data_IF_740357857340
#
_entry.id   IF_740357857340
#
_cell.length_a   1.000
_cell.length_b   1.000
_cell.length_c   1.000
_cell.angle_alpha   90.00
_cell.angle_beta   90.00
_cell.angle_gamma   90.00
#
_symmetry.space_group_name_H-M   'P 1'
#
loop_
_entity.id
_entity.type
_entity.pdbx_description
1 polymer ?
#
# COMPACT_ATOMS: atom_id res chain seq x y z
N UNK A 1 -17.07 10.81 -3.89
CA UNK A 1 -17.31 10.43 -2.84
C UNK A 1 -16.26 9.46 -2.75
N UNK A 2 -15.49 9.46 -1.89
CA UNK A 2 -14.61 8.30 -1.30
C UNK A 2 -14.84 7.41 -0.52
N UNK A 3 -14.55 6.50 -0.89
CA UNK A 3 -14.81 4.87 0.22
C UNK A 3 -13.67 4.85 0.72
N UNK A 4 -13.78 4.61 2.51
CA UNK A 4 -12.78 4.33 3.21
C UNK A 4 -12.71 3.29 3.67
N UNK A 5 -11.72 2.35 3.82
CA UNK A 5 -11.57 1.19 4.67
C UNK A 5 -10.10 0.62 5.35
N UNK A 6 -10.65 0.49 6.58
CA UNK A 6 -9.33 -0.31 7.40
C UNK A 6 -9.46 -1.86 7.14
N UNK A 7 -8.21 -1.80 7.14
CA UNK A 7 -8.06 -3.47 6.34
C UNK A 7 -7.05 -4.14 7.70
N UNK A 8 -7.53 -5.34 8.07
CA UNK A 8 -7.25 -5.78 9.31
C UNK A 8 -5.94 -7.03 9.05
N UNK A 9 -5.04 -6.77 9.39
CA UNK A 9 -3.63 -7.28 9.18
C UNK A 9 -3.94 -8.95 9.60
N UNK A 10 -3.03 -9.61 8.35
CA UNK A 10 -3.49 -11.03 8.37
C UNK A 10 -2.09 -11.75 8.13
N UNK A 11 -1.11 -10.79 9.61
CA UNK A 11 -0.12 -11.78 9.83
C UNK A 11 0.86 -12.56 9.09
N UNK A 12 1.12 -12.11 7.27
CA UNK A 12 1.44 -12.72 6.49
C UNK A 12 3.03 -13.26 6.80
N UNK A 13 3.89 -12.71 7.64
CA UNK A 13 5.41 -13.45 7.77
C UNK A 13 5.08 -14.83 8.38
N UNK A 14 3.73 -14.81 9.29
CA UNK A 14 3.95 -16.06 10.32
C UNK A 14 3.28 -17.10 9.46
N UNK A 15 2.74 -17.30 8.17
CA UNK A 15 1.90 -17.84 7.56
C UNK A 15 3.27 -18.96 6.76
N UNK A 16 2.70 -19.99 6.96
CA UNK A 16 3.15 -21.32 5.95
C UNK A 16 3.17 -20.43 4.58
N UNK A 17 4.63 -21.31 3.83
CA UNK A 17 4.44 -20.43 2.52
C UNK A 17 3.15 -20.66 1.29
N UNK A 18 2.52 -21.70 1.55
CA UNK A 18 1.33 -21.72 0.42
C UNK A 18 0.22 -20.81 0.93
N UNK A 19 0.07 -20.54 1.77
CA UNK A 19 -0.82 -19.24 2.94
C UNK A 19 -0.02 -18.17 2.48
N UNK A 20 0.99 -18.06 2.15
CA UNK A 20 1.64 -16.65 1.80
C UNK A 20 1.24 -16.56 0.36
N UNK A 21 1.80 -17.49 -0.87
CA UNK A 21 1.07 -17.04 -1.83
C UNK A 21 -0.32 -16.99 -1.97
N UNK A 22 -0.95 -17.74 -1.20
CA UNK A 22 -2.43 -17.44 -1.66
C UNK A 22 -2.82 -15.98 -0.69
N UNK A 23 -2.43 -15.13 0.14
CA UNK A 23 -2.59 -14.26 0.31
C UNK A 23 -2.03 -12.90 -0.59
N UNK A 24 -0.63 -13.28 -1.28
CA UNK A 24 -0.06 -12.38 -2.46
C UNK A 24 -1.43 -12.81 -3.70
N UNK A 25 -1.91 -13.40 -3.58
CA UNK A 25 -3.32 -13.99 -4.98
C UNK A 25 -4.33 -13.32 -5.16
N UNK A 26 -4.31 -13.07 -3.43
CA UNK A 26 -6.19 -12.22 -3.01
C UNK A 26 -5.59 -10.70 -3.25
N UNK A 27 -4.09 -10.50 -2.86
CA UNK A 27 -4.35 -9.23 -3.37
C UNK A 27 -3.72 -8.82 -4.97
N UNK A 28 -2.91 -9.47 -5.62
CA UNK A 28 -3.19 -9.13 -6.80
C UNK A 28 -4.44 -9.33 -7.11
N UNK A 29 -5.31 -10.21 -7.00
CA UNK A 29 -6.93 -10.41 -7.49
C UNK A 29 -7.49 -9.19 -7.32
N UNK A 30 -7.11 -8.63 -5.55
CA UNK A 30 -7.70 -6.95 -5.38
C UNK A 30 -7.33 -5.88 -6.49
N UNK A 31 -6.37 -5.77 -6.81
CA UNK A 31 -5.49 -4.90 -7.61
C UNK A 31 -6.52 -5.21 -9.18
N UNK A 32 -6.21 -6.01 -9.85
CA UNK A 32 -6.67 -6.64 -10.97
C UNK A 32 -8.43 -5.99 -11.07
N UNK A 33 -8.86 -5.51 -10.06
CA UNK A 33 -10.64 -5.66 -10.13
C UNK A 33 -10.81 -4.01 -9.88
N UNK A 34 -9.87 -2.91 -9.58
CA UNK A 34 -9.71 -1.60 -9.29
C UNK A 34 -9.91 -0.77 -10.80
N UNK A 35 -10.92 -0.47 -10.93
CA UNK A 35 -11.73 0.64 -12.37
C UNK A 35 -10.95 1.50 -11.99
N UNK A 36 -11.24 2.27 -10.55
CA UNK A 36 -11.10 3.55 -10.29
C UNK A 36 -9.39 3.75 -9.48
N UNK A 37 -9.08 5.25 -9.23
CA UNK A 37 -7.64 5.55 -8.33
C UNK A 37 -8.09 4.94 -7.03
N UNK A 38 -7.43 3.89 -6.91
CA UNK A 38 -7.27 3.69 -5.53
C UNK A 38 -5.74 4.30 -4.37
N UNK A 39 -5.85 4.57 -2.92
CA UNK A 39 -5.24 4.84 -2.60
C UNK A 39 -5.01 3.98 -1.29
N UNK A 40 -3.64 3.27 -0.97
CA UNK A 40 -3.25 2.17 0.02
C UNK A 40 -2.11 3.41 0.79
N UNK A 41 -2.46 3.27 2.22
CA UNK A 41 -1.73 4.10 3.55
C UNK A 41 -1.72 3.03 4.45
N UNK A 42 -0.24 2.89 4.66
CA UNK A 42 0.02 2.26 5.95
C UNK A 42 0.72 3.44 6.90
N UNK A 43 0.15 3.00 8.26
CA UNK A 43 0.85 3.94 8.81
C UNK A 43 1.06 3.38 10.49
N UNK A 44 2.06 4.17 10.97
CA UNK A 44 2.33 3.69 12.31
C UNK A 44 1.39 4.61 13.55
N UNK A 45 0.60 4.33 14.35
CA UNK A 45 -0.41 4.75 15.43
C UNK A 45 0.19 4.44 16.26
N UNK A 46 0.76 5.58 17.22
CA UNK A 46 0.97 5.25 19.03
C UNK A 46 -0.40 4.70 19.71
N UNK A 47 -0.26 3.91 20.17
CA UNK A 47 -1.05 2.60 21.26
C UNK A 47 -0.68 2.51 22.12
N UNK A 48 -1.70 3.13 23.40
CA UNK A 48 -1.02 3.15 24.47
C UNK A 48 -1.81 1.52 25.26
N UNK A 49 -1.40 1.15 25.95
CA UNK A 49 -1.30 -0.47 26.20
C UNK A 49 -0.86 -0.33 27.93
N UNK A 50 -2.39 -1.03 28.52
CA UNK A 50 -1.71 -0.82 30.20
C UNK A 50 -0.83 -2.52 30.15
N UNK A 51 -0.44 -2.27 31.06
CA UNK A 51 0.45 -4.00 30.98
C UNK A 51 0.74 -3.96 32.62
N UNK A 52 -0.30 -4.08 33.17
CA UNK A 52 -0.22 -4.03 34.91
C UNK A 52 -0.33 -2.67 35.08
N UNK A 53 0.70 -2.45 36.16
CA UNK A 53 0.06 -0.92 36.75
C UNK A 53 1.03 0.38 35.71
N UNK A 54 1.25 -0.01 34.72
CA UNK A 54 2.49 0.94 33.97
C UNK A 54 1.73 0.75 32.65
N UNK A 55 1.36 2.44 31.84
CA UNK A 55 0.71 2.48 30.36
C UNK A 55 2.06 2.16 29.85
N UNK A 56 2.50 1.79 28.61
CA UNK A 56 3.47 1.62 27.88
C UNK A 56 3.02 2.12 26.47
N UNK A 57 3.80 2.89 25.68
CA UNK A 57 3.06 3.52 24.67
C UNK A 57 3.74 2.70 23.51
N UNK A 58 2.90 1.76 22.65
CA UNK A 58 3.51 1.08 21.74
C UNK A 58 3.10 1.91 19.78
N UNK A 59 3.57 0.91 18.95
CA UNK A 59 2.74 1.68 17.85
C UNK A 59 2.72 0.36 17.03
N UNK A 60 1.27 0.74 16.46
CA UNK A 60 0.28 -0.42 16.16
C UNK A 60 0.24 -0.19 14.31
N UNK A 61 1.08 -0.56 13.09
CA UNK A 61 0.66 -0.61 11.70
C UNK A 61 -0.70 -0.89 11.53
N UNK A 62 -1.22 0.16 10.97
CA UNK A 62 -2.84 -0.01 10.30
C UNK A 62 -2.29 0.70 8.46
N UNK A 63 -3.22 -0.04 8.25
CA UNK A 63 -3.70 -0.45 6.66
C UNK A 63 -4.95 0.10 6.66
N UNK A 64 -4.30 1.13 5.40
CA UNK A 64 -5.97 1.59 5.31
C UNK A 64 -6.08 1.83 3.32
N UNK A 65 -6.78 1.47 2.65
CA UNK A 65 -8.13 1.69 1.63
C UNK A 65 -8.54 2.92 1.21
N UNK A 66 -8.44 3.76 0.32
CA UNK A 66 -9.17 4.92 0.19
C UNK A 66 -9.72 4.40 -1.77
N UNK A 67 -11.12 4.73 -2.05
CA UNK A 67 -11.19 4.24 -3.06
C UNK A 67 -12.55 5.43 -3.99
N UNK A 68 -12.40 6.19 -4.93
CA UNK A 68 -13.50 6.72 -5.79
C UNK A 68 -14.75 5.37 -6.28
N UNK A 69 -14.37 4.26 -5.78
CA UNK A 69 -15.47 3.31 -6.20
C UNK A 69 -15.96 2.46 -4.60
N UNK A 70 -16.74 2.11 -4.20
CA UNK A 70 -16.83 1.05 -3.97
C UNK A 70 -16.31 -0.52 -3.62
N UNK A 71 -15.87 -0.97 -2.72
CA UNK A 71 -14.51 -2.53 -3.16
C UNK A 71 -15.85 -3.23 -2.09
N UNK A 72 -16.47 -3.44 -1.35
CA UNK A 72 -17.15 -3.78 -0.46
C UNK A 72 -17.40 -5.18 -0.76
N UNK A 73 -18.10 -5.32 -2.11
CA UNK A 73 -18.05 -6.83 -2.91
C UNK A 73 -16.98 -7.36 -2.64
N UNK A 74 -16.20 -6.92 -3.34
CA UNK A 74 -14.46 -7.01 -4.06
C UNK A 74 -13.88 -7.55 -3.00
N UNK A 75 -13.73 -6.50 -1.43
CA UNK A 75 -13.10 -7.26 -0.39
C UNK A 75 -14.01 -8.60 0.22
N UNK A 76 -15.14 -8.29 0.50
CA UNK A 76 -15.82 -9.76 1.17
C UNK A 76 -15.37 -10.82 -0.22
N UNK A 77 -15.29 -10.98 -1.33
CA UNK A 77 -15.42 -11.80 -2.27
C UNK A 77 -14.00 -12.72 -2.33
N UNK A 78 -13.08 -11.52 -1.96
CA UNK A 78 -11.18 -12.21 -1.56
C UNK A 78 -11.23 -12.39 -0.60
N UNK A 79 -12.36 -12.45 0.69
CA UNK A 79 -12.17 -12.91 2.06
C UNK A 79 -11.33 -12.02 2.87
N UNK A 80 -11.14 -10.38 2.46
CA UNK A 80 -10.40 -9.27 3.57
C UNK A 80 -11.57 -9.42 4.80
N UNK A 81 -10.99 -9.23 5.94
CA UNK A 81 -11.53 -8.72 6.97
C UNK A 81 -11.38 -7.00 7.50
N UNK A 82 -11.93 -6.28 6.86
CA UNK A 82 -12.22 -5.04 6.97
C UNK A 82 -13.22 -4.23 8.00
N UNK A 83 -13.16 -2.76 8.17
CA UNK A 83 -14.20 -2.10 8.55
C UNK A 83 -14.27 -0.65 8.00
N UNK A 84 -15.45 0.20 7.67
CA UNK A 84 -15.81 1.22 6.72
C UNK A 84 -15.08 2.29 7.97
N UNK A 85 -14.49 3.13 7.20
CA UNK A 85 -14.00 4.65 8.12
C UNK A 85 -14.44 5.60 7.47
N UNK A 86 -14.63 7.08 8.05
CA UNK A 86 -15.06 7.89 8.01
C UNK A 86 -14.25 8.80 7.40
N UNK A 87 -13.10 8.78 8.24
CA UNK A 87 -11.98 9.32 7.38
C UNK A 87 -10.82 8.61 7.61
N UNK A 88 -9.62 9.22 6.40
CA UNK A 88 -8.66 8.36 6.29
C UNK A 88 -7.70 9.07 7.16
N UNK A 89 -6.64 8.67 8.24
CA UNK A 89 -5.30 9.20 8.78
C UNK A 89 -4.84 10.21 7.62
N UNK A 90 -4.48 11.45 8.24
CA UNK A 90 -3.29 12.25 7.26
C UNK A 90 -2.67 12.74 8.45
N UNK A 91 -1.05 13.24 8.17
CA UNK A 91 -0.49 14.14 9.04
C UNK A 91 -0.66 15.47 8.04
N UNK A 92 -1.37 16.77 9.38
CA UNK A 92 -1.85 18.06 8.83
C UNK A 92 -0.34 18.53 8.98
N UNK A 93 0.08 18.61 7.83
CA UNK A 93 0.77 20.13 6.98
C UNK A 93 0.58 21.23 8.12
N UNK A 94 1.60 21.57 8.47
CA UNK A 94 1.69 23.37 9.45
C UNK A 94 2.31 23.85 7.83
N UNK A 95 2.75 23.73 7.61
CA UNK A 95 3.97 24.59 6.69
C UNK A 95 5.12 23.60 5.59
N UNK A 96 5.86 23.63 4.67
CA UNK A 96 6.72 23.17 3.68
C UNK A 96 7.89 23.95 3.63
N UNK A 97 8.66 23.50 3.81
CA UNK A 97 10.45 24.29 4.10
C UNK A 97 10.76 23.27 2.53
N UNK A 98 11.81 23.84 2.11
CA UNK A 98 13.08 23.37 1.72
C UNK A 98 13.77 21.17 2.10
N UNK A 99 13.53 21.42 3.00
CA UNK A 99 14.18 20.17 3.29
C UNK A 99 13.40 19.37 4.39
N UNK A 100 12.18 20.08 4.62
CA UNK A 100 11.10 19.34 5.71
C UNK A 100 10.03 19.74 5.32
N UNK A 101 8.86 19.32 6.06
CA UNK A 101 7.76 19.51 6.42
C UNK A 101 7.65 19.48 7.94
N UNK A 102 6.95 20.23 8.26
CA UNK A 102 6.49 20.66 9.79
C UNK A 102 5.03 20.18 9.88
N UNK A 103 5.01 19.59 10.88
CA UNK A 103 3.90 18.70 10.98
C UNK A 103 3.09 18.93 12.31
N UNK A 104 1.86 19.04 12.24
CA UNK A 104 1.24 19.17 13.74
C UNK A 104 1.39 18.20 15.05
N UNK A 105 1.89 18.94 16.12
CA UNK A 105 2.33 18.34 16.94
C UNK A 105 4.09 19.17 17.20
N UNK A 106 4.16 19.65 15.88
CA UNK A 106 5.76 20.19 16.34
C UNK A 106 6.93 19.29 15.74
N UNK A 107 6.65 18.58 15.19
CA UNK A 107 7.48 17.22 14.55
C UNK A 107 8.32 17.58 13.35
N UNK A 108 8.71 17.41 12.53
CA UNK A 108 9.82 17.48 11.57
C UNK A 108 9.41 16.22 10.94
N UNK A 109 9.00 16.20 9.75
CA UNK A 109 8.80 14.89 8.42
C UNK A 109 9.69 15.40 7.45
N UNK A 110 10.04 14.29 6.29
CA UNK A 110 10.57 14.36 5.33
C UNK A 110 10.04 13.54 4.32
N UNK A 111 9.77 13.93 3.51
CA UNK A 111 8.77 12.90 2.23
C UNK A 111 9.37 12.72 1.26
N UNK A 112 9.55 11.61 0.87
CA UNK A 112 10.22 11.06 -0.53
C UNK A 112 9.39 10.27 -1.04
N UNK A 113 9.41 10.34 -2.59
CA UNK A 113 8.43 10.47 -3.75
C UNK A 113 9.30 9.01 -4.52
N UNK A 114 9.27 8.32 -4.32
CA UNK A 114 10.07 7.30 -5.62
C UNK A 114 9.34 7.37 -6.67
N UNK A 115 9.98 7.96 -7.73
CA UNK A 115 9.72 8.31 -9.14
C UNK A 115 9.80 6.72 -10.27
N UNK A 116 10.64 5.64 -9.67
CA UNK A 116 10.45 4.53 -10.62
C UNK A 116 10.76 3.33 -9.60
N UNK A 117 10.11 2.11 -10.16
CA UNK A 117 10.63 0.65 -9.21
C UNK A 117 11.95 0.18 -10.21
N UNK A 118 12.57 -0.67 -8.89
CA UNK A 118 13.88 -1.23 -9.55
C UNK A 118 13.41 -2.54 -10.35
N UNK A 119 13.52 -2.80 -10.98
CA UNK A 119 13.54 -4.45 -11.27
C UNK A 119 13.44 -5.57 -10.72
N UNK A 120 14.32 -5.50 -10.06
CA UNK A 120 14.56 -6.55 -8.99
C UNK A 120 13.88 -6.55 -7.69
N UNK A 121 13.05 -5.45 -7.33
CA UNK A 121 12.43 -5.47 -5.95
C UNK A 121 11.28 -7.09 -5.95
N UNK A 122 11.88 -7.81 -4.93
CA UNK A 122 10.94 -9.14 -4.52
C UNK A 122 9.48 -8.51 -3.82
N UNK A 123 8.70 -10.05 -3.99
CA UNK A 123 7.51 -9.11 -3.30
C UNK A 123 7.20 -8.63 -2.22
N UNK A 124 6.27 -7.78 -2.13
CA UNK A 124 5.95 -7.08 -0.66
C UNK A 124 7.34 -6.10 0.07
N UNK A 125 7.85 -6.09 -1.01
CA UNK A 125 9.15 -5.15 -0.57
C UNK A 125 9.23 -4.09 0.17
N UNK A 126 7.80 -3.51 0.22
CA UNK A 126 7.34 -2.36 0.81
C UNK A 126 7.24 -2.26 1.90
N UNK A 127 6.98 -3.30 2.83
CA UNK A 127 7.08 -3.73 4.45
C UNK A 127 8.41 -3.70 4.80
N UNK A 128 10.08 -3.64 3.99
CA UNK A 128 11.24 -2.95 4.50
C UNK A 128 11.36 -1.26 4.54
N UNK A 129 10.34 -0.89 3.91
CA UNK A 129 10.37 0.37 4.17
C UNK A 129 9.48 0.79 5.58
N UNK A 130 8.78 0.28 6.53
CA UNK A 130 8.13 0.04 7.05
C UNK A 130 9.15 0.14 8.49
N UNK A 131 10.43 -0.20 8.39
CA UNK A 131 11.41 -0.14 9.35
C UNK A 131 11.52 1.70 9.29
N UNK A 132 12.11 2.12 8.66
CA UNK A 132 12.61 3.60 8.69
C UNK A 132 11.32 4.78 8.43
N UNK A 133 9.91 4.14 7.63
CA UNK A 133 9.12 5.69 7.77
C UNK A 133 7.93 5.12 8.43
N UNK A 134 7.26 6.18 9.04
CA UNK A 134 6.31 6.43 10.19
C UNK A 134 4.74 6.00 9.31
N UNK A 135 4.73 6.47 7.75
CA UNK A 135 3.75 6.35 6.92
C UNK A 135 4.46 5.95 5.39
N UNK A 136 3.52 5.02 4.90
CA UNK A 136 3.57 4.83 3.22
C UNK A 136 2.54 5.10 2.47
N UNK A 137 2.25 5.53 1.66
CA UNK A 137 1.22 6.31 1.12
C UNK A 137 1.42 5.50 -0.88
N UNK A 138 0.52 4.58 -1.39
CA UNK A 138 0.96 4.21 -2.76
C UNK A 138 -0.26 4.47 -3.43
N UNK A 139 -0.32 5.11 -4.48
CA UNK A 139 -1.60 5.62 -5.44
C UNK A 139 -1.32 4.80 -6.50
N UNK A 140 -2.53 4.09 -6.66
CA UNK A 140 -2.55 3.04 -7.74
C UNK A 140 -3.60 3.67 -9.07
N UNK A 141 -3.06 3.57 -10.03
CA UNK A 141 -4.08 4.62 -11.26
C UNK A 141 -4.41 3.13 -12.25
N UNK A 142 -5.33 3.07 -12.01
CA UNK A 142 -5.36 2.14 -13.45
C UNK A 142 -5.48 2.31 -14.49
N UNK A 143 -4.88 1.77 -15.46
CA UNK A 143 -4.36 2.12 -16.90
C UNK A 143 -6.04 1.05 -17.96
N UNK A 144 -6.27 2.04 -18.72
CA UNK A 144 -7.52 1.54 -19.58
C UNK A 144 -6.80 0.52 -20.57
N UNK A 145 -7.64 -0.50 -20.49
CA UNK A 145 -7.04 -1.95 -20.61
C UNK A 145 -6.73 -2.20 -22.49
N UNK A 146 -6.96 -1.06 -23.29
CA UNK A 146 -6.67 -0.98 -24.19
C UNK A 146 -4.77 -0.34 -24.71
N UNK A 147 -4.83 0.63 -23.73
CA UNK A 147 -3.70 1.29 -23.44
C UNK A 147 -2.59 0.23 -22.47
N UNK A 148 -3.31 -1.13 -21.58
CA UNK A 148 -2.94 -1.87 -20.84
C UNK A 148 -2.31 -2.97 -22.23
N UNK A 149 -2.90 -3.15 -22.74
CA UNK A 149 -2.71 -4.94 -23.60
C UNK A 149 -1.42 -3.60 -24.64
N UNK A 150 -1.26 -2.94 -25.11
CA UNK A 150 -0.08 -1.88 -26.08
C UNK A 150 0.78 -2.12 -25.09
N UNK A 151 1.05 -1.86 -24.09
CA UNK A 151 2.53 -1.76 -23.06
C UNK A 151 2.58 -2.83 -22.97
N UNK A 152 1.96 -3.80 -22.47
CA UNK A 152 2.08 -5.29 -22.70
C UNK A 152 2.83 -6.24 -23.64
N UNK A 153 2.47 -5.71 -24.97
CA UNK A 153 2.85 -6.13 -26.13
C UNK A 153 4.30 -5.66 -26.53
N UNK A 154 4.21 -4.08 -25.92
CA UNK A 154 5.75 -3.64 -26.37
C UNK A 154 6.48 -4.29 -25.60
N UNK A 155 6.95 -4.63 -24.20
CA UNK A 155 6.87 -5.28 -23.22
C UNK A 155 7.90 -6.71 -23.64
N UNK A 156 6.66 -7.06 -24.27
CA UNK A 156 6.85 -8.50 -24.69
C UNK A 156 7.76 -8.77 -26.11
N UNK A 157 7.61 -7.59 -27.02
CA UNK A 157 8.31 -7.34 -28.27
C UNK A 157 9.94 -7.07 -27.86
N UNK A 158 9.89 -6.44 -26.99
CA UNK A 158 11.46 -5.90 -26.41
C UNK A 158 12.31 -7.15 -25.71
N UNK A 159 11.27 -7.99 -24.97
CA UNK A 159 11.96 -9.41 -24.60
C UNK A 159 12.43 -10.33 -25.22
N UNK A 160 11.55 -10.56 -26.07
CA UNK A 160 11.55 -11.30 -27.70
C UNK A 160 12.75 -10.64 -28.29
N UNK A 161 12.65 -9.43 -28.67
CA UNK A 161 14.12 -8.88 -29.34
C UNK A 161 15.62 -8.87 -28.51
N UNK A 162 15.38 -8.73 -27.56
CA UNK A 162 16.53 -8.83 -26.92
C UNK A 162 16.67 -10.48 -26.64
N UNK A 163 16.17 -11.58 -26.37
CA UNK A 163 16.32 -12.78 -26.22
C UNK A 163 16.82 -13.55 -27.81
N UNK A 164 16.53 -12.54 -28.86
CA UNK A 164 16.88 -12.98 -30.57
C UNK A 164 18.14 -12.23 -30.47
N UNK A 165 18.72 -11.70 -29.94
CA UNK A 165 19.94 -10.53 -30.18
C UNK A 165 20.91 -11.70 -29.72
N UNK A 166 20.49 -12.56 -28.68
CA UNK A 166 21.92 -13.04 -27.78
C UNK A 166 21.83 -14.22 -28.55
N UNK A 167 21.75 -14.64 -29.82
CA UNK A 167 22.14 -15.79 -30.14
C UNK A 167 22.99 -16.12 -31.63
#
# INVERSE_FOLDING_TARGET
MKFNYEIKPSNFFTLPDEKQTAVIGRFFALLSNLQKTTKIIMIKEPLDVQIGNDIRRMQVLRTYLSSDESLENVLESLGYEYSVVLEMPSWKIKSEKLHHLNIQGDYLAKCFTLYSLPANLGPAWVHSLLAPADMISITIQPIQHDKAVGQMNRYTTLVQTAASKSY
#
